data_IF_954767079630
#
_entry.id   IF_954767079630
#
_cell.length_a   1.000
_cell.length_b   1.000
_cell.length_c   1.000
_cell.angle_alpha   90.00
_cell.angle_beta   90.00
_cell.angle_gamma   90.00
#
_symmetry.space_group_name_H-M   'P 1'
#
loop_
_entity.id
_entity.type
_entity.pdbx_description
1 polymer ?
#
# COMPACT_ATOMS: atom_id res chain seq x y z
N UNK A 1 7.04 4.32 -0.81
CA UNK A 1 5.90 5.11 -0.51
C UNK A 1 5.64 5.22 1.13
N UNK A 2 4.78 4.49 1.72
CA UNK A 2 3.70 4.62 2.64
C UNK A 2 5.54 5.01 4.40
N UNK A 3 6.51 4.18 3.78
CA UNK A 3 7.63 4.43 4.70
C UNK A 3 8.36 5.75 4.80
N UNK A 4 7.63 6.71 3.36
CA UNK A 4 8.48 8.40 3.35
C UNK A 4 7.63 9.29 4.33
N UNK A 5 6.35 8.54 4.48
CA UNK A 5 5.33 9.51 4.96
C UNK A 5 4.72 8.71 6.83
N UNK A 6 5.53 7.75 6.68
CA UNK A 6 4.93 6.52 7.89
C UNK A 6 6.21 5.43 8.04
N UNK A 7 7.01 5.88 8.89
CA UNK A 7 8.21 5.16 9.63
C UNK A 7 8.99 5.68 10.88
N UNK A 8 10.08 5.16 11.65
CA UNK A 8 10.38 6.48 12.57
C UNK A 8 11.53 7.11 11.86
N UNK A 9 11.75 8.40 12.65
CA UNK A 9 12.41 9.56 12.20
C UNK A 9 14.04 9.21 10.90
N UNK A 10 14.69 8.21 12.02
CA UNK A 10 15.84 7.77 11.57
C UNK A 10 15.49 7.30 10.00
N UNK A 11 14.89 6.53 9.69
CA UNK A 11 14.19 5.81 8.35
C UNK A 11 13.55 6.53 7.67
N UNK A 12 13.11 7.64 7.79
CA UNK A 12 12.46 8.98 7.42
C UNK A 12 13.80 9.50 6.54
N UNK A 13 14.38 10.47 6.97
CA UNK A 13 15.97 10.82 6.73
C UNK A 13 16.79 10.02 5.99
N UNK A 14 16.66 8.75 6.54
CA UNK A 14 17.74 7.65 5.51
C UNK A 14 16.77 7.69 4.02
N UNK A 15 15.22 7.62 4.02
CA UNK A 15 15.08 7.30 2.44
C UNK A 15 15.03 8.93 1.91
N UNK A 16 14.55 9.64 2.37
CA UNK A 16 14.60 11.03 2.36
C UNK A 16 16.36 11.43 1.69
N UNK A 17 17.25 10.90 2.11
CA UNK A 17 18.84 11.38 1.51
C UNK A 17 18.64 10.48 0.66
N UNK A 18 18.84 9.14 0.38
CA UNK A 18 18.74 8.38 -0.62
C UNK A 18 17.42 8.91 -1.84
N UNK A 19 16.75 9.67 -1.65
CA UNK A 19 15.83 9.53 -2.52
C UNK A 19 15.14 11.01 -3.13
N UNK A 20 16.30 11.98 -2.24
CA UNK A 20 15.58 13.48 -2.81
C UNK A 20 16.61 14.09 -4.15
N UNK A 21 17.37 13.32 -4.70
CA UNK A 21 18.07 14.05 -5.56
C UNK A 21 17.18 14.07 -6.90
N UNK A 22 16.07 13.28 -7.29
CA UNK A 22 15.24 12.93 -8.30
C UNK A 22 14.08 13.14 -7.85
N UNK A 23 12.75 13.61 -8.91
CA UNK A 23 11.43 13.38 -9.08
C UNK A 23 11.07 12.03 -8.57
N UNK A 24 9.95 11.42 -7.61
CA UNK A 24 9.58 10.06 -6.77
C UNK A 24 7.96 10.35 -7.97
N UNK A 25 8.21 8.87 -8.80
CA UNK A 25 6.52 8.73 -9.31
C UNK A 25 6.44 7.34 -8.73
N UNK A 26 4.90 7.77 -9.16
CA UNK A 26 3.71 6.44 -8.70
C UNK A 26 3.03 5.78 -9.96
N UNK A 27 2.82 4.58 -9.71
CA UNK A 27 1.97 4.01 -10.83
C UNK A 27 0.70 3.72 -10.06
N UNK A 28 -0.43 3.75 -10.90
CA UNK A 28 -1.83 3.73 -10.02
C UNK A 28 -2.02 2.42 -9.29
N UNK A 29 -1.15 1.07 -9.71
CA UNK A 29 -1.57 0.10 -8.94
C UNK A 29 -1.29 -0.02 -7.60
N UNK A 30 0.25 0.77 -7.30
CA UNK A 30 0.78 1.80 -5.73
C UNK A 30 -0.31 2.02 -5.03
N UNK A 31 -1.04 3.58 -6.11
CA UNK A 31 -1.55 4.03 -5.02
C UNK A 31 -2.98 3.28 -4.68
N UNK A 32 -3.62 2.29 -5.81
CA UNK A 32 -4.40 1.23 -5.07
C UNK A 32 -4.40 0.85 -4.08
N UNK A 33 -3.25 -0.17 -4.30
CA UNK A 33 -2.86 -0.68 -3.02
C UNK A 33 -2.28 0.08 -1.47
N UNK A 34 -1.88 0.98 -1.92
CA UNK A 34 -1.91 1.89 0.06
C UNK A 34 -3.38 2.38 0.27
N UNK A 35 -4.55 2.77 -0.99
CA UNK A 35 -5.70 2.99 -0.47
C UNK A 35 -6.16 2.03 0.52
N UNK A 36 -6.27 0.63 -1.06
CA UNK A 36 -6.53 -0.87 0.15
C UNK A 36 -6.10 -1.04 1.42
N UNK A 37 -4.28 -1.13 1.52
CA UNK A 37 -4.23 -1.46 2.73
C UNK A 37 -4.01 -1.06 3.95
N UNK A 38 -4.11 0.81 3.15
CA UNK A 38 -3.88 1.56 4.74
C UNK A 38 -5.42 2.90 4.75
N UNK A 39 -5.49 3.15 3.59
CA UNK A 39 -6.72 4.05 3.64
C UNK A 39 -8.18 3.73 4.32
N UNK A 40 -8.13 2.95 3.38
CA UNK A 40 -9.70 1.79 3.82
C UNK A 40 -9.67 1.13 5.48
N UNK A 41 -8.90 0.84 5.76
CA UNK A 41 -8.37 0.55 7.32
C UNK A 41 -8.60 1.56 8.01
N UNK A 42 -8.07 2.58 7.83
CA UNK A 42 -8.36 3.91 8.89
C UNK A 42 -9.51 4.20 8.97
N UNK A 43 -10.55 4.44 7.80
CA UNK A 43 -11.92 4.63 7.19
C UNK A 43 -12.60 3.65 8.21
N UNK A 44 -12.42 2.64 8.13
CA UNK A 44 -12.99 1.28 9.14
C UNK A 44 -12.82 1.67 10.16
N UNK A 45 -11.62 2.34 11.21
CA UNK A 45 -11.55 2.66 12.67
C UNK A 45 -12.10 3.93 12.84
N UNK A 46 -12.37 4.37 11.76
CA UNK A 46 -13.56 6.20 11.88
C UNK A 46 -14.77 5.66 12.51
N UNK A 47 -15.22 4.78 11.56
CA UNK A 47 -16.52 4.43 12.24
C UNK A 47 -16.55 3.06 13.13
N UNK A 48 -15.69 2.27 13.60
CA UNK A 48 -15.38 1.49 14.93
C UNK A 48 -15.74 2.82 16.04
N UNK A 49 -14.77 3.82 16.00
CA UNK A 49 -14.87 4.74 16.97
C UNK A 49 -16.12 5.45 16.75
N UNK A 50 -16.55 5.56 15.63
CA UNK A 50 -18.03 6.07 16.14
C UNK A 50 -19.47 5.26 16.56
N UNK A 51 -19.24 4.16 16.34
CA UNK A 51 -20.14 3.26 16.72
C UNK A 51 -20.42 3.75 18.31
N UNK A 52 -22.03 3.81 18.69
CA UNK A 52 -22.89 4.64 19.71
C UNK A 52 -22.17 3.34 21.49
N UNK A 53 -22.32 2.18 21.35
CA UNK A 53 -21.72 1.59 22.32
C UNK A 53 -20.24 1.71 22.45
N UNK A 54 -19.28 2.23 21.70
CA UNK A 54 -18.00 2.91 21.93
C UNK A 54 -17.86 4.08 22.66
N UNK A 55 -17.80 4.27 23.84
CA UNK A 55 -17.54 5.10 24.57
C UNK A 55 -16.04 6.24 25.07
N UNK A 56 -15.19 5.07 24.22
CA UNK A 56 -14.15 5.77 24.74
C UNK A 56 -12.78 5.46 23.54
N UNK A 57 -11.77 5.77 22.88
CA UNK A 57 -10.97 5.90 21.77
C UNK A 57 -10.40 4.11 22.61
N UNK A 58 -9.91 4.06 23.67
CA UNK A 58 -9.17 2.54 24.27
C UNK A 58 -10.49 1.14 23.81
N UNK A 59 -12.00 1.70 24.23
CA UNK A 59 -13.14 0.58 23.43
C UNK A 59 -12.68 1.07 22.14
N UNK A 60 -12.77 1.39 21.19
CA UNK A 60 -12.35 1.69 19.94
C UNK A 60 -11.50 0.77 19.40
N UNK A 61 -10.28 0.79 19.92
CA UNK A 61 -8.97 -0.11 19.66
C UNK A 61 -9.34 -1.12 20.61
N UNK A 62 -9.77 -1.67 21.84
CA UNK A 62 -9.70 -2.99 22.05
C UNK A 62 -11.17 -3.72 21.29
N UNK A 63 -12.29 -3.25 21.28
CA UNK A 63 -13.03 -3.91 19.75
C UNK A 63 -12.60 -3.92 18.44
N UNK A 64 -11.08 -3.20 17.54
CA UNK A 64 -10.51 -3.26 16.34
C UNK A 64 -9.59 -4.29 16.71
N UNK A 65 -8.79 -4.27 17.79
CA UNK A 65 -7.75 -4.61 18.00
C UNK A 65 -8.22 -6.66 17.98
N UNK A 66 -9.39 -7.02 18.41
CA UNK A 66 -10.44 -8.40 18.59
C UNK A 66 -10.42 -8.15 16.95
N UNK A 67 -10.73 -8.03 15.88
CA UNK A 67 -11.23 -8.14 14.61
C UNK A 67 -9.43 -8.60 13.82
N UNK A 68 -8.67 -8.79 14.80
CA UNK A 68 -7.03 -9.16 14.07
C UNK A 68 -6.93 -10.07 12.86
N UNK A 69 -6.58 -9.14 11.60
CA UNK A 69 -5.95 -9.98 10.65
C UNK A 69 -4.74 -8.51 10.32
N UNK A 70 -3.39 -9.33 10.24
CA UNK A 70 -2.03 -8.61 10.35
C UNK A 70 -1.49 -7.34 9.62
N UNK A 71 -2.13 -7.24 8.43
CA UNK A 71 -1.78 -6.34 7.64
C UNK A 71 -2.99 -4.87 8.00
N UNK A 72 -4.18 -4.73 8.57
CA UNK A 72 -5.15 -3.74 9.07
C UNK A 72 -4.16 -3.37 10.83
N UNK A 73 -3.32 -4.10 11.46
CA UNK A 73 -2.67 -3.37 12.59
C UNK A 73 -1.57 -2.68 12.14
N UNK A 74 -0.91 -2.84 11.08
CA UNK A 74 -0.04 -1.95 10.53
C UNK A 74 -0.74 -0.27 10.66
N UNK A 75 -1.74 -0.31 9.78
CA UNK A 75 -2.51 0.66 9.69
C UNK A 75 -2.73 1.57 11.09
N UNK A 76 -3.46 1.22 11.84
CA UNK A 76 -3.68 1.43 13.00
C UNK A 76 -2.70 1.98 14.06
N UNK A 77 -1.48 1.39 13.94
CA UNK A 77 -0.28 1.59 14.89
C UNK A 77 0.47 2.44 14.17
N UNK A 78 0.05 2.84 13.04
CA UNK A 78 0.94 3.81 12.73
C UNK A 78 -0.40 5.64 12.70
N UNK A 79 -1.43 5.21 12.69
CA UNK A 79 -2.69 6.23 13.00
C UNK A 79 -2.63 6.27 15.06
N UNK A 80 -2.25 5.49 15.41
CA UNK A 80 -1.92 6.05 17.05
C UNK A 80 -1.28 7.01 17.87
N UNK A 81 0.01 6.94 17.26
CA UNK A 81 1.23 8.21 17.40
C UNK A 81 0.22 9.78 16.60
N UNK A 82 -0.24 9.56 15.65
CA UNK A 82 -1.08 10.96 15.04
C UNK A 82 -2.25 11.30 16.15
N UNK A 83 -3.10 10.50 16.86
CA UNK A 83 -3.94 10.88 17.96
C UNK A 83 -3.25 11.03 19.36
N UNK A 84 -2.42 10.67 19.50
CA UNK A 84 -1.16 11.07 20.38
C UNK A 84 -0.37 12.66 20.51
N UNK A 85 -0.05 12.87 19.06
CA UNK A 85 0.49 13.97 18.77
C UNK A 85 0.05 15.37 19.11
N UNK A 86 -1.49 15.08 19.33
CA UNK A 86 -1.92 16.06 19.51
C UNK A 86 -2.01 16.04 20.81
N UNK A 87 -1.36 16.34 22.13
CA UNK A 87 -1.08 16.76 23.13
C UNK A 87 -2.42 16.78 24.61
N UNK A 88 -3.47 16.46 23.96
CA UNK A 88 -4.65 16.68 24.48
C UNK A 88 -5.94 15.33 24.02
N UNK A 89 -5.42 14.00 24.00
CA UNK A 89 -6.51 13.32 23.54
C UNK A 89 -6.28 12.28 24.88
N UNK A 90 -7.32 11.62 25.77
CA UNK A 90 -7.37 10.98 26.63
C UNK A 90 -8.27 9.63 26.54
N UNK A 91 -7.58 8.58 25.98
CA UNK A 91 -8.01 7.24 25.80
C UNK A 91 -9.00 6.95 26.38
N UNK A 92 -9.17 6.64 27.47
CA UNK A 92 -10.21 6.66 28.42
C UNK A 92 -11.41 7.37 28.71
N UNK A 93 -10.96 9.24 28.32
CA UNK A 93 -12.07 9.69 28.33
C UNK A 93 -13.12 10.09 26.85
N UNK A 94 -14.77 9.84 27.33
CA UNK A 94 -15.59 9.90 26.31
C UNK A 94 -15.53 11.34 25.80
N UNK A 95 -15.49 12.39 26.59
CA UNK A 95 -15.68 13.61 25.83
C UNK A 95 -14.07 13.96 24.58
N UNK A 96 -13.43 12.64 24.62
CA UNK A 96 -12.06 12.97 23.67
C UNK A 96 -12.59 12.19 22.16
N UNK A 97 -13.61 11.77 22.58
CA UNK A 97 -14.26 10.58 20.68
C UNK A 97 -14.30 11.55 19.97
N UNK A 98 -14.90 13.04 20.02
CA UNK A 98 -15.45 13.49 19.25
C UNK A 98 -14.65 14.30 18.53
N UNK A 99 -13.27 15.26 19.50
CA UNK A 99 -12.10 15.30 19.00
C UNK A 99 -11.40 14.50 18.35
N UNK A 100 -11.37 12.46 18.24
CA UNK A 100 -10.48 11.97 17.82
C UNK A 100 -11.09 11.90 16.70
N UNK A 101 -12.76 11.72 16.28
CA UNK A 101 -13.03 11.86 15.35
C UNK A 101 -12.73 12.61 13.81
N UNK A 102 -12.67 13.76 14.46
CA UNK A 102 -12.57 15.07 13.57
C UNK A 102 -10.98 14.95 13.30
N UNK A 103 -10.02 14.96 14.11
CA UNK A 103 -8.38 14.82 14.10
C UNK A 103 -8.60 13.29 13.06
N UNK A 104 -9.19 12.52 13.14
CA UNK A 104 -9.09 11.08 11.84
C UNK A 104 -9.40 11.75 10.71
N UNK A 105 -10.48 12.55 10.60
CA UNK A 105 -10.91 13.05 9.05
C UNK A 105 -9.81 13.68 8.25
N UNK A 106 -9.48 14.68 9.62
CA UNK A 106 -8.25 15.55 8.72
C UNK A 106 -6.93 14.66 8.32
N UNK A 107 -6.53 13.55 9.03
CA UNK A 107 -5.72 12.84 9.08
C UNK A 107 -5.91 12.11 7.48
N UNK A 108 -7.22 11.17 7.01
CA UNK A 108 -7.51 10.58 5.96
C UNK A 108 -7.17 11.84 5.29
N UNK A 109 -7.68 12.80 5.11
CA UNK A 109 -7.98 13.88 3.64
C UNK A 109 -6.18 14.04 3.70
N UNK A 110 -5.69 14.87 4.77
CA UNK A 110 -4.34 15.02 4.58
C UNK A 110 -3.63 14.18 3.57
N UNK A 111 -3.30 12.90 4.07
CA UNK A 111 -2.68 11.51 3.16
C UNK A 111 -3.19 11.19 1.97
N UNK A 112 -3.89 11.68 1.54
CA UNK A 112 -4.71 11.06 0.19
C UNK A 112 -3.99 12.18 -0.28
N UNK A 113 -4.13 13.57 -0.09
CA UNK A 113 -3.86 14.92 -0.54
C UNK A 113 -1.67 15.12 -0.67
N UNK A 114 -1.46 14.18 0.35
CA UNK A 114 -0.09 14.18 0.47
C UNK A 114 0.66 13.09 -1.20
N UNK A 115 -0.48 11.93 -0.98
CA UNK A 115 -0.12 10.74 -2.46
C UNK A 115 -0.07 11.68 -3.57
N UNK A 116 -1.31 12.41 -3.48
CA UNK A 116 -1.72 13.14 -5.08
C UNK A 116 -0.49 14.29 -5.20
N UNK A 117 0.14 15.35 -4.24
CA UNK A 117 0.44 16.19 -5.04
C UNK A 117 2.28 15.85 -4.66
N UNK A 118 2.45 15.14 -3.56
CA UNK A 118 3.96 14.46 -4.02
C UNK A 118 4.39 13.61 -4.99
N UNK A 119 3.77 12.72 -5.57
CA UNK A 119 3.94 11.69 -6.53
C UNK A 119 3.32 12.09 -7.56
N UNK A 120 3.75 12.19 -8.90
CA UNK A 120 3.40 12.55 -10.26
C UNK A 120 3.36 10.60 -10.76
N UNK A 121 1.87 10.59 -11.61
CA UNK A 121 1.51 9.42 -11.62
C UNK A 121 2.79 9.06 -13.06
N UNK A 122 3.12 7.40 -13.19
CA UNK A 122 3.60 7.06 -14.21
C UNK A 122 2.46 6.04 -15.00
N UNK A 123 2.95 6.10 -16.28
CA UNK A 123 2.14 5.23 -16.99
C UNK A 123 1.68 3.91 -16.60
N UNK A 124 0.04 3.70 -16.79
CA UNK A 124 -1.12 2.47 -16.10
C UNK A 124 -1.56 1.79 -17.21
N UNK A 125 -0.93 0.80 -17.76
CA UNK A 125 -1.54 -0.05 -18.25
C UNK A 125 -2.52 -1.51 -18.15
N UNK A 126 -3.10 -1.07 -16.80
CA UNK A 126 -3.72 -1.73 -16.42
C UNK A 126 -5.15 -1.57 -15.80
N UNK A 127 -5.17 0.20 -16.19
CA UNK A 127 -6.48 0.73 -15.88
C UNK A 127 -7.40 0.54 -14.51
N UNK A 128 -6.92 0.32 -13.58
CA UNK A 128 -7.14 -0.45 -12.21
C UNK A 128 -8.12 0.73 -11.54
N UNK A 129 -9.35 0.84 -12.12
CA UNK A 129 -10.31 1.74 -11.65
C UNK A 129 -10.50 2.18 -10.39
N UNK A 130 -10.22 0.88 -9.52
CA UNK A 130 -10.12 1.34 -8.11
C UNK A 130 -9.12 2.36 -7.48
N UNK A 131 -7.91 2.46 -8.43
CA UNK A 131 -6.65 3.60 -8.06
C UNK A 131 -7.41 5.13 -8.24
N UNK A 132 -8.44 5.34 -8.95
CA UNK A 132 -8.98 6.13 -9.74
C UNK A 132 -10.06 6.81 -8.85
N UNK A 133 -10.53 5.93 -8.02
CA UNK A 133 -11.59 6.59 -7.10
C UNK A 133 -10.86 7.52 -6.10
N UNK A 134 -11.80 8.86 -6.27
CA UNK A 134 -11.29 10.29 -5.36
C UNK A 134 -11.77 9.92 -4.31
N UNK A 135 -10.99 10.72 -3.09
CA UNK A 135 -11.69 10.81 -1.57
C UNK A 135 -11.79 12.54 -1.74
N UNK A 136 -12.77 12.53 -1.54
CA UNK A 136 -13.27 14.05 -1.31
C UNK A 136 -14.02 13.97 0.19
N UNK A 137 -13.49 14.92 1.23
CA UNK A 137 -14.37 14.90 2.26
C UNK A 137 -14.76 16.10 2.62
N UNK A 138 -15.99 16.38 2.89
CA UNK A 138 -16.47 17.61 3.38
C UNK A 138 -16.31 17.43 4.84
N UNK A 139 -15.51 18.29 5.40
CA UNK A 139 -15.33 17.65 7.06
C UNK A 139 -16.37 18.63 8.56
N UNK A 140 -16.85 19.01 7.50
CA UNK A 140 -18.17 19.36 8.32
C UNK A 140 -19.70 18.01 8.28
N UNK A 141 -19.08 17.53 7.46
CA UNK A 141 -20.42 16.72 7.09
C UNK A 141 -19.42 15.02 6.73
N UNK A 142 -18.34 14.05 7.14
CA UNK A 142 -17.23 13.73 6.79
C UNK A 142 -18.06 11.90 5.78
N UNK A 143 -19.22 12.01 7.10
CA UNK A 143 -20.38 10.08 6.89
C UNK A 143 -20.38 9.84 5.83
N UNK A 144 -21.05 10.59 5.04
CA UNK A 144 -21.17 10.87 3.62
C UNK A 144 -20.08 10.60 2.43
N UNK A 145 -19.40 10.86 3.13
CA UNK A 145 -18.09 10.76 1.58
C UNK A 145 -17.45 9.51 2.05
N UNK A 146 -17.35 9.17 3.24
CA UNK A 146 -16.50 8.33 3.31
C UNK A 146 -17.11 6.73 3.33
N UNK A 147 -17.94 6.92 3.38
CA UNK A 147 -18.87 5.88 2.97
C UNK A 147 -19.36 5.76 1.43
N UNK A 148 -19.33 6.77 1.09
CA UNK A 148 -19.39 6.49 -0.99
C UNK A 148 -17.85 6.40 -1.42
N UNK A 149 -16.78 6.89 -0.89
CA UNK A 149 -15.38 6.29 -0.91
C UNK A 149 -15.02 4.52 -0.90
N UNK A 150 -15.90 4.45 0.10
CA UNK A 150 -15.66 3.12 1.00
C UNK A 150 -16.51 2.14 -0.16
N UNK A 151 -18.24 3.00 -1.38
CA UNK A 151 -18.76 1.68 -1.54
C UNK A 151 -18.10 1.80 -2.93
N UNK A 152 -17.71 2.96 -3.55
CA UNK A 152 -17.18 3.30 -4.53
C UNK A 152 -15.31 2.19 -5.00
N UNK A 153 -14.57 2.38 -3.88
CA UNK A 153 -13.51 1.48 -3.68
C UNK A 153 -13.46 -0.34 -3.74
N UNK A 154 -14.88 -0.42 -3.02
CA UNK A 154 -15.17 -1.66 -3.10
C UNK A 154 -15.55 -2.26 -4.23
N UNK A 155 -16.06 -1.67 -5.37
CA UNK A 155 -16.78 -2.18 -6.24
C UNK A 155 -16.11 -3.06 -7.15
N UNK A 156 -15.50 -4.35 -6.83
CA UNK A 156 -15.02 -4.60 -8.04
C UNK A 156 -15.57 -5.23 -9.18
N UNK A 157 -17.11 -5.45 -9.61
CA UNK A 157 -17.25 -5.25 -10.37
C UNK A 157 -17.27 -4.42 -11.41
N UNK A 158 -17.60 -2.87 -11.21
CA UNK A 158 -17.38 -2.05 -12.26
C UNK A 158 -15.82 -1.85 -12.35
N UNK A 159 -14.91 -2.33 -11.75
CA UNK A 159 -13.57 -2.07 -11.59
C UNK A 159 -13.35 -3.22 -12.92
N UNK A 160 -13.70 -4.20 -12.51
CA UNK A 160 -12.99 -5.37 -13.64
C UNK A 160 -14.08 -5.54 -15.03
N UNK A 161 -14.93 -4.12 -14.90
CA UNK A 161 -15.19 -4.14 -16.28
C UNK A 161 -14.81 -3.06 -17.12
N UNK A 162 -13.86 -2.76 -16.55
CA UNK A 162 -12.76 -1.26 -16.98
C UNK A 162 -11.40 -1.83 -17.09
N UNK A 163 -11.27 -2.69 -16.31
CA UNK A 163 -9.74 -2.85 -16.02
C UNK A 163 -9.19 -4.05 -16.89
N UNK A 164 -7.84 -3.88 -17.66
CA UNK A 164 -7.44 -4.34 -18.39
C UNK A 164 -6.00 -5.39 -18.01
N UNK A 165 -6.38 -5.92 -16.68
CA UNK A 165 -5.57 -6.66 -16.02
C UNK A 165 -4.98 -8.12 -17.30
N UNK A 166 -6.02 -8.47 -17.32
CA UNK A 166 -5.96 -9.84 -18.04
C UNK A 166 -5.20 -9.75 -19.73
N UNK A 167 -5.38 -8.60 -20.74
CA UNK A 167 -4.59 -8.33 -21.62
C UNK A 167 -3.27 -7.50 -21.33
N UNK A 168 -2.92 -7.63 -19.85
CA UNK A 168 -1.74 -6.94 -19.55
C UNK A 168 -0.72 -7.89 -19.32
N UNK A 169 -1.39 -8.94 -18.90
CA UNK A 169 -0.66 -10.04 -18.39
C UNK A 169 -0.38 -11.12 -19.42
N UNK A 170 -1.60 -11.54 -20.10
CA UNK A 170 -1.68 -12.52 -21.01
C UNK A 170 -1.25 -12.31 -22.50
N UNK A 171 -1.50 -11.19 -22.76
CA UNK A 171 -1.03 -10.11 -24.14
C UNK A 171 0.43 -10.02 -24.07
N UNK A 172 0.02 -8.74 -23.36
CA UNK A 172 1.01 -7.32 -23.58
C UNK A 172 2.31 -8.28 -22.81
N UNK A 173 2.48 -8.60 -21.61
CA UNK A 173 3.50 -9.17 -20.85
C UNK A 173 3.68 -11.13 -20.53
N UNK A 174 3.25 -11.58 -21.58
CA UNK A 174 3.00 -12.83 -21.74
C UNK A 174 4.22 -13.42 -21.14
N UNK A 175 5.44 -13.11 -21.90
CA UNK A 175 6.55 -13.58 -22.22
C UNK A 175 7.24 -13.59 -21.02
N UNK A 176 7.08 -12.26 -20.03
CA UNK A 176 7.61 -12.33 -18.74
C UNK A 176 7.20 -12.54 -17.76
N UNK A 177 5.96 -13.16 -18.05
CA UNK A 177 5.32 -13.69 -16.97
C UNK A 177 5.29 -14.74 -17.12
N UNK A 178 5.53 -15.63 -18.32
CA UNK A 178 5.86 -17.16 -18.55
C UNK A 178 7.54 -16.99 -17.80
N UNK A 179 8.62 -16.49 -18.26
CA UNK A 179 9.69 -16.79 -17.49
C UNK A 179 9.98 -16.02 -15.91
N UNK A 180 8.85 -15.40 -15.38
CA UNK A 180 8.67 -15.34 -13.88
C UNK A 180 8.75 -16.84 -13.01
N UNK A 181 7.52 -17.28 -14.20
CA UNK A 181 6.84 -18.82 -13.46
C UNK A 181 8.41 -19.91 -13.90
N UNK A 182 9.11 -19.50 -14.60
CA UNK A 182 10.34 -20.23 -15.22
C UNK A 182 11.07 -20.67 -13.70
N UNK A 183 11.64 -19.37 -13.49
CA UNK A 183 13.07 -18.88 -12.67
C UNK A 183 12.13 -19.63 -11.74
N UNK A 184 10.75 -18.86 -11.12
CA UNK A 184 9.99 -19.86 -9.58
C UNK A 184 10.76 -21.36 -9.87
N UNK A 185 10.38 -21.99 -10.52
CA UNK A 185 10.46 -23.74 -10.49
C UNK A 185 11.97 -24.08 -10.12
N UNK A 186 12.90 -23.10 -10.24
CA UNK A 186 14.30 -23.59 -10.16
C UNK A 186 14.87 -22.89 -8.66
N UNK A 187 13.87 -22.23 -7.83
CA UNK A 187 14.25 -21.33 -6.65
C UNK A 187 13.89 -22.43 -5.47
N UNK A 188 14.71 -22.66 -4.49
CA UNK A 188 14.78 -22.85 -3.25
C UNK A 188 13.66 -22.24 -2.32
N UNK A 189 12.31 -22.92 -1.90
CA UNK A 189 11.50 -22.45 -0.96
C UNK A 189 12.24 -22.16 0.68
N UNK A 190 12.65 -21.01 0.51
CA UNK A 190 13.31 -20.15 1.92
C UNK A 190 12.50 -18.50 2.20
N UNK A 191 13.15 -18.08 3.11
CA UNK A 191 12.57 -16.67 3.66
C UNK A 191 13.00 -16.02 2.87
N UNK A 192 13.97 -15.78 1.63
CA UNK A 192 14.26 -15.09 0.92
C UNK A 192 13.39 -14.80 -0.56
N UNK A 193 13.21 -16.06 -0.67
CA UNK A 193 12.34 -16.19 -1.92
C UNK A 193 10.51 -16.71 -2.09
N UNK A 194 10.61 -16.98 -0.73
CA UNK A 194 8.59 -17.25 -0.64
C UNK A 194 8.07 -16.49 -1.23
N UNK A 195 7.88 -15.05 -0.96
CA UNK A 195 7.37 -13.54 -1.67
C UNK A 195 6.96 -13.92 -2.99
N UNK A 196 8.53 -14.05 -3.57
CA UNK A 196 8.28 -14.53 -4.99
C UNK A 196 7.71 -15.64 -5.74
N UNK A 197 7.90 -16.61 -5.01
CA UNK A 197 7.08 -18.06 -5.43
C UNK A 197 5.76 -17.90 -5.26
N UNK A 198 5.14 -17.19 -4.01
CA UNK A 198 3.66 -17.09 -4.09
C UNK A 198 2.99 -16.26 -5.14
N UNK A 199 4.14 -15.37 -5.85
CA UNK A 199 3.45 -14.41 -6.53
C UNK A 199 3.56 -15.36 -8.21
N UNK A 200 4.42 -16.12 -8.18
CA UNK A 200 5.01 -16.84 -9.51
C UNK A 200 3.54 -18.36 -9.52
N UNK A 201 3.54 -18.85 -8.17
CA UNK A 201 2.51 -19.91 -8.20
C UNK A 201 0.82 -19.30 -8.51
N UNK A 202 0.54 -17.97 -8.17
CA UNK A 202 -0.54 -17.13 -8.60
C UNK A 202 -0.45 -16.77 -10.28
N UNK A 203 0.58 -16.11 -10.82
CA UNK A 203 0.70 -16.06 -12.58
C UNK A 203 0.69 -17.50 -12.84
N UNK A 204 1.17 -18.09 -12.70
CA UNK A 204 0.90 -19.88 -13.58
C UNK A 204 -0.44 -20.31 -13.62
N UNK A 205 -0.77 -20.46 -12.29
CA UNK A 205 -2.87 -20.59 -12.32
C UNK A 205 -3.60 -19.67 -13.16
N UNK A 206 -2.69 -18.04 -13.64
CA UNK A 206 -3.45 -17.16 -14.97
C UNK A 206 -3.14 -17.58 -16.00
N UNK A 207 -1.63 -18.39 -16.24
CA UNK A 207 -1.49 -18.76 -17.52
C UNK A 207 -2.30 -19.89 -17.87
N UNK A 208 -2.74 -20.69 -16.81
CA UNK A 208 -3.23 -21.73 -17.21
C UNK A 208 -5.01 -21.56 -17.58
N UNK A 209 -5.35 -20.61 -16.25
CA UNK A 209 -6.93 -20.43 -16.55
C UNK A 209 -7.97 -19.61 -17.15
N UNK A 210 -5.90 -18.60 -17.61
CA UNK A 210 -6.49 -17.56 -18.77
C UNK A 210 -7.64 -16.38 -17.97
N UNK A 211 -8.06 -15.68 -18.58
CA UNK A 211 -8.97 -14.56 -18.38
C UNK A 211 -10.16 -15.00 -16.85
N UNK A 212 -10.53 -15.63 -16.96
CA UNK A 212 -11.28 -16.30 -15.54
C UNK A 212 -10.61 -16.12 -14.69
N UNK A 213 -9.82 -16.36 -14.31
CA UNK A 213 -8.77 -15.91 -13.03
C UNK A 213 -7.90 -14.81 -12.93
N UNK A 214 -8.44 -13.86 -13.82
CA UNK A 214 -8.09 -12.60 -13.56
C UNK A 214 -9.23 -11.95 -12.96
N UNK A 215 -8.90 -11.56 -11.19
CA UNK A 215 -9.81 -11.01 -10.31
C UNK A 215 -9.50 -10.07 -9.40
N UNK A 216 -10.10 -8.93 -9.07
CA UNK A 216 -9.46 -8.44 -8.09
C UNK A 216 -8.72 -9.02 -6.87
N UNK A 217 -9.22 -9.63 -6.20
CA UNK A 217 -8.50 -10.50 -5.39
C UNK A 217 -7.61 -11.51 -5.53
N UNK A 218 -7.19 -12.31 -6.28
CA UNK A 218 -6.35 -12.28 -7.26
C UNK A 218 -5.03 -11.16 -7.62
N UNK A 219 -5.26 -10.23 -8.35
CA UNK A 219 -4.48 -8.71 -8.58
C UNK A 219 -3.85 -8.84 -6.44
N UNK A 220 -4.72 -8.74 -6.05
CA UNK A 220 -4.05 -8.86 -4.03
C UNK A 220 -2.76 -9.65 -4.15
N UNK A 221 -2.71 -10.37 -4.64
CA UNK A 221 -1.40 -11.90 -4.40
C UNK A 221 -0.55 -11.40 -5.46
N UNK A 222 -0.47 -10.47 -7.08
CA UNK A 222 0.25 -10.54 -7.69
C UNK A 222 0.68 -9.39 -7.71
N UNK A 223 0.15 -8.28 -6.83
CA UNK A 223 0.78 -6.92 -7.07
C UNK A 223 2.08 -6.82 -7.33
N UNK A 224 3.13 -7.48 -6.85
CA UNK A 224 4.52 -6.68 -7.06
C UNK A 224 4.69 -7.32 -8.48
N UNK A 225 4.45 -8.00 -8.91
CA UNK A 225 4.45 -8.48 -10.72
C UNK A 225 3.90 -7.28 -11.70
N UNK A 226 2.83 -7.08 -10.84
CA UNK A 226 1.84 -5.96 -11.65
C UNK A 226 2.85 -4.77 -11.90
N UNK A 227 3.35 -4.48 -10.36
CA UNK A 227 4.13 -3.29 -10.56
C UNK A 227 5.31 -3.22 -10.76
N UNK A 228 6.05 -4.48 -11.27
CA UNK A 228 7.43 -4.89 -11.27
C UNK A 228 7.73 -4.72 -13.68
N UNK A 229 6.38 -4.82 -13.67
CA UNK A 229 6.24 -5.45 -15.01
C UNK A 229 5.29 -4.07 -15.57
N UNK A 230 4.78 -3.13 -14.83
CA UNK A 230 4.44 -1.80 -15.69
C UNK A 230 5.35 -0.73 -15.16
N UNK A 231 5.79 -0.93 -14.49
CA UNK A 231 6.80 0.15 -14.41
C UNK A 231 7.50 0.53 -15.79
N UNK A 232 7.94 1.92 -15.79
CA UNK A 232 9.10 2.33 -17.41
C UNK A 232 10.36 1.57 -17.06
N UNK A 233 10.57 1.24 -18.14
CA UNK A 233 12.25 0.94 -18.28
C UNK A 233 13.05 1.87 -17.94
N UNK A 234 13.21 2.97 -18.24
CA UNK A 234 13.69 4.28 -17.61
C UNK A 234 13.68 4.78 -16.33
N UNK A 235 12.83 3.97 -15.99
CA UNK A 235 13.11 4.69 -14.33
C UNK A 235 13.45 3.72 -13.24
N UNK A 236 13.48 3.57 -12.32
CA UNK A 236 13.94 2.30 -10.97
C UNK A 236 13.24 2.59 -10.22
N UNK A 237 12.78 1.27 -9.69
CA UNK A 237 11.91 0.76 -8.90
C UNK A 237 12.89 0.80 -7.45
N UNK A 238 12.10 1.60 -6.48
CA UNK A 238 12.28 1.62 -5.35
C UNK A 238 11.69 0.74 -4.41
N UNK A 239 12.22 -0.04 -3.56
CA UNK A 239 11.86 -1.14 -2.43
C UNK A 239 12.52 -1.27 -1.42
N UNK A 240 11.44 -1.92 -0.69
CA UNK A 240 12.48 -3.21 0.65
C UNK A 240 11.49 -4.34 0.72
N UNK A 241 11.18 -5.05 -0.29
CA UNK A 241 10.21 -6.62 -0.47
C UNK A 241 11.28 -7.14 -1.25
N UNK A 242 11.55 -8.19 -0.59
CA UNK A 242 12.36 -9.08 -1.04
C UNK A 242 12.08 -10.02 -2.95
N UNK A 243 10.89 -10.14 -2.67
CA UNK A 243 10.15 -10.43 -4.29
C UNK A 243 10.73 -9.50 -5.56
N UNK A 244 10.69 -8.33 -5.50
CA UNK A 244 11.41 -7.70 -6.54
C UNK A 244 12.83 -7.89 -7.27
N UNK A 245 13.79 -8.07 -5.67
CA UNK A 245 14.79 -9.13 -6.21
C UNK A 245 15.28 -10.17 -7.46
N UNK A 246 13.96 -11.26 -7.38
CA UNK A 246 13.76 -12.29 -8.02
C UNK A 246 12.32 -11.24 -9.26
N UNK A 247 11.47 -10.82 -9.05
CA UNK A 247 10.59 -10.20 -9.93
C UNK A 247 11.24 -9.27 -11.44
N UNK A 248 12.34 -8.52 -11.02
CA UNK A 248 13.27 -7.86 -11.43
C UNK A 248 14.11 -7.80 -12.18
N UNK A 249 15.13 -8.75 -11.78
CA UNK A 249 16.37 -9.36 -12.70
C UNK A 249 16.00 -10.11 -13.92
N UNK A 250 15.26 -11.24 -13.96
CA UNK A 250 14.54 -11.79 -15.49
C UNK A 250 13.61 -11.10 -15.98
N UNK A 251 13.13 -9.85 -16.37
CA UNK A 251 12.52 -8.50 -16.82
C UNK A 251 13.62 -7.63 -16.82
N UNK A 252 14.66 -7.51 -16.81
CA UNK A 252 15.60 -6.42 -17.09
C UNK A 252 14.96 -4.91 -16.50
N UNK A 253 14.02 -4.97 -15.36
CA UNK A 253 13.60 -4.26 -15.18
C UNK A 253 14.49 -3.18 -14.05
N UNK A 254 15.34 -1.93 -13.61
CA UNK A 254 16.20 -1.34 -12.97
C UNK A 254 15.31 -1.03 -11.34
N UNK A 255 15.71 -1.66 -11.00
CA UNK A 255 15.55 -1.70 -9.39
C UNK A 255 16.62 -1.42 -8.20
N UNK A 256 16.20 -0.99 -7.26
CA UNK A 256 17.00 -0.89 -5.81
C UNK A 256 16.10 -1.39 -4.77
N UNK A 257 16.50 -1.85 -3.89
CA UNK A 257 16.58 -2.61 -2.43
C UNK A 257 16.95 -1.78 -1.36
N UNK A 258 16.04 -0.71 -0.73
CA UNK A 258 16.76 -0.17 0.70
C UNK A 258 16.87 -1.10 1.45
N UNK A 259 17.96 -1.37 3.04
CA UNK A 259 17.32 -2.07 4.17
C UNK A 259 16.01 -1.99 4.56
N UNK A 260 15.58 -2.59 5.18
CA UNK A 260 14.45 -2.53 6.40
C UNK A 260 14.54 -1.46 7.04
N UNK A 261 13.48 -0.97 7.86
CA UNK A 261 13.35 0.06 8.97
C UNK A 261 14.33 -0.29 10.16
N UNK A 262 14.23 -1.79 10.34
CA UNK A 262 15.18 -1.94 11.64
C UNK A 262 16.54 -2.66 11.56
N UNK A 263 17.40 -2.31 10.25
CA UNK A 263 18.39 -2.30 9.74
C UNK A 263 18.59 -1.21 9.80
N UNK A 264 18.24 -0.04 9.71
CA UNK A 264 18.69 1.25 9.63
C UNK A 264 18.82 2.05 11.47
N UNK A 265 17.61 1.41 11.72
CA UNK A 265 17.46 1.73 13.23
C UNK A 265 18.50 1.26 14.04
N UNK A 266 18.70 0.11 13.95
CA UNK A 266 19.53 -0.83 14.80
C UNK A 266 20.93 -0.67 14.09
N UNK A 267 21.35 0.53 13.34
CA UNK A 267 23.09 0.31 12.65
C UNK A 267 22.92 1.89 12.36
N UNK A 268 23.40 2.27 13.24
CA UNK A 268 23.62 3.75 12.93
C UNK A 268 24.56 4.03 11.82
N UNK A 269 25.82 3.56 11.72
CA UNK A 269 26.88 3.81 10.42
C UNK A 269 26.39 3.58 9.63
N UNK A 270 25.15 3.03 8.98
CA UNK A 270 24.06 3.19 7.74
C UNK A 270 23.59 4.80 7.41
N UNK A 271 23.81 5.42 7.90
CA UNK A 271 23.12 7.02 8.28
C UNK A 271 24.90 7.96 8.22
N UNK A 272 25.94 7.32 8.40
CA UNK A 272 26.63 7.96 8.52
C UNK A 272 27.49 7.85 7.24
N UNK A 273 27.86 6.28 6.77
CA UNK A 273 28.64 6.11 5.67
C UNK A 273 28.13 6.36 4.38
N UNK A 274 27.61 7.83 3.92
CA UNK A 274 26.68 8.18 2.82
C UNK A 274 26.93 10.05 2.88
N UNK A 275 27.22 10.82 3.95
CA UNK A 275 27.44 11.70 4.07
C UNK A 275 28.64 12.58 3.44
N UNK A 276 29.58 11.54 3.33
CA UNK A 276 31.04 11.95 2.66
C UNK A 276 31.15 11.65 1.01
#
# INVERSE_FOLDING_TARGET
>A
MRSLLLATQAYRQYLESQLNSEPLYISNYVKMEIKRSYLINIISFYFVLRLDAINTIGDAIALWSNKFKGSELKAILQVIPQLFSIRQLNFSSPKDKEKALSVLVIYIKRFELIIRRKFPNCNDSTACARSLVPLTIDLKNPVPDLKKFVLEFGDTKDCRSKCQIEDFLLVKYRSEVEQLVEVASQLPRNTNTRGFLNIANNLKEILVTGATACDCKRCEKIGDAVIALNAPRNLRLEHTDNSFDYLCSPIEQPHYKHPSENQVVMNPLIINLEQD
#
